data_IF_635839926688
#
_entry.id   IF_635839926688
#
_cell.length_a   1.000
_cell.length_b   1.000
_cell.length_c   1.000
_cell.angle_alpha   90.00
_cell.angle_beta   90.00
_cell.angle_gamma   90.00
#
_symmetry.space_group_name_H-M   'P 1'
#
loop_
_entity.id
_entity.type
_entity.pdbx_description
1 polymer ?
#
# COMPACT_ATOMS: atom_id res chain seq x y z
N UNK A 1 -27.02 7.73 17.95
CA UNK A 1 -26.99 6.91 16.00
C UNK A 1 -26.77 7.82 15.16
N UNK A 2 -26.15 7.24 14.23
CA UNK A 2 -25.39 8.24 13.81
C UNK A 2 -26.13 8.31 12.19
N UNK A 3 -26.34 9.39 11.12
CA UNK A 3 -26.72 9.31 9.95
C UNK A 3 -25.97 9.65 9.11
N UNK A 4 -25.23 9.02 8.35
CA UNK A 4 -24.55 9.40 7.21
C UNK A 4 -25.48 9.72 5.90
N UNK A 5 -25.07 11.00 5.29
CA UNK A 5 -25.25 11.50 4.30
C UNK A 5 -24.45 10.84 3.12
N UNK A 6 -24.92 10.39 1.87
CA UNK A 6 -23.89 10.07 0.73
C UNK A 6 -24.50 10.33 -0.20
N UNK A 7 -23.60 11.01 -1.44
CA UNK A 7 -23.59 11.57 -2.50
C UNK A 7 -23.18 10.27 -3.24
N UNK A 8 -23.96 10.02 -4.79
CA UNK A 8 -23.29 9.63 -5.70
C UNK A 8 -24.34 8.80 -6.45
N UNK A 9 -24.00 8.19 -8.09
CA UNK A 9 -24.78 7.78 -9.17
C UNK A 9 -23.98 6.60 -9.09
N UNK A 10 -25.38 5.08 -9.28
CA UNK A 10 -24.91 3.85 -9.78
C UNK A 10 -23.47 3.67 -8.63
N UNK A 11 -22.53 3.19 -9.22
CA UNK A 11 -21.43 2.80 -8.71
C UNK A 11 -20.10 3.30 -7.75
N UNK A 12 -20.45 5.04 -7.74
CA UNK A 12 -19.65 5.62 -7.24
C UNK A 12 -19.97 6.56 -5.67
N UNK A 13 -20.20 6.05 -4.97
CA UNK A 13 -20.58 6.52 -3.35
C UNK A 13 -19.72 6.97 -3.36
N UNK A 14 -19.79 8.77 -2.76
CA UNK A 14 -18.73 9.16 -1.56
C UNK A 14 -19.97 9.73 -0.07
N UNK A 15 -18.81 10.05 0.56
CA UNK A 15 -19.09 10.32 1.89
C UNK A 15 -19.68 11.80 1.66
N UNK A 16 -20.50 12.46 2.02
CA UNK A 16 -20.99 14.18 2.58
C UNK A 16 -20.44 14.18 3.46
N UNK A 17 -20.86 13.60 4.33
CA UNK A 17 -20.91 13.79 6.01
C UNK A 17 -21.97 12.99 7.12
N UNK A 18 -22.15 13.57 8.17
CA UNK A 18 -22.79 12.83 9.14
C UNK A 18 -23.71 13.26 10.13
N UNK A 19 -24.80 13.67 10.51
CA UNK A 19 -25.85 13.71 11.55
C UNK A 19 -26.34 13.04 12.62
N UNK A 20 -26.66 13.58 13.73
CA UNK A 20 -26.86 13.27 15.58
C UNK A 20 -28.35 12.86 14.79
N UNK A 21 -29.11 13.23 14.41
CA UNK A 21 -30.42 13.62 14.20
C UNK A 21 -31.04 13.30 12.54
N UNK A 22 -32.27 12.33 12.45
CA UNK A 22 -32.59 11.83 11.04
C UNK A 22 -32.38 13.01 10.49
N UNK A 23 -33.65 13.44 10.96
CA UNK A 23 -34.77 14.66 9.95
C UNK A 23 -33.87 16.32 9.68
N UNK A 24 -32.92 16.32 10.61
CA UNK A 24 -31.69 16.91 9.79
C UNK A 24 -31.26 16.84 8.38
N UNK A 25 -30.68 15.40 8.91
CA UNK A 25 -29.80 14.80 7.35
C UNK A 25 -30.63 15.08 6.33
N UNK A 26 -32.07 14.46 6.86
CA UNK A 26 -33.18 14.54 5.88
C UNK A 26 -32.84 16.29 5.12
N UNK A 27 -33.50 16.98 6.12
CA UNK A 27 -33.42 18.86 5.54
C UNK A 27 -32.47 18.65 4.50
N UNK A 28 -30.93 18.39 5.27
CA UNK A 28 -29.76 18.39 4.33
C UNK A 28 -30.06 18.19 2.89
N UNK A 29 -30.50 16.65 2.71
CA UNK A 29 -30.46 15.97 1.65
C UNK A 29 -31.57 16.77 0.53
N UNK A 30 -32.67 16.70 1.15
CA UNK A 30 -33.55 17.97 0.33
C UNK A 30 -33.29 19.38 -0.08
N UNK A 31 -32.63 20.46 0.80
CA UNK A 31 -32.07 21.46 0.59
C UNK A 31 -30.80 22.12 -0.01
N UNK A 32 -29.57 20.84 0.36
CA UNK A 32 -28.67 21.42 0.25
C UNK A 32 -27.93 20.01 -1.07
N UNK A 33 -28.65 18.89 -1.07
CA UNK A 33 -28.43 17.14 -1.81
C UNK A 33 -28.53 17.34 -3.29
N UNK A 34 -28.36 16.69 -3.68
CA UNK A 34 -28.30 16.49 -5.37
C UNK A 34 -28.21 15.20 -5.35
N UNK A 35 -29.29 15.16 -4.91
CA UNK A 35 -29.72 13.30 -4.86
C UNK A 35 -29.29 12.66 -3.76
N UNK A 36 -28.77 13.34 -2.99
CA UNK A 36 -27.63 12.17 -1.93
C UNK A 36 -29.02 11.86 -0.68
N UNK A 37 -28.71 10.81 -0.52
CA UNK A 37 -29.76 9.95 0.49
C UNK A 37 -29.02 10.03 1.72
N UNK A 38 -30.02 9.53 3.17
CA UNK A 38 -29.42 9.33 4.21
C UNK A 38 -29.97 7.68 4.34
N UNK A 39 -28.48 7.55 5.21
CA UNK A 39 -28.53 5.61 6.00
C UNK A 39 -28.06 6.20 7.03
N UNK A 40 -28.64 5.43 8.16
CA UNK A 40 -28.26 5.12 9.32
C UNK A 40 -26.99 4.33 9.22
N UNK A 41 -25.80 4.66 9.86
CA UNK A 41 -24.83 4.32 10.40
C UNK A 41 -24.49 3.23 11.51
N UNK A 42 -24.16 1.95 11.37
CA UNK A 42 -23.67 1.17 12.65
C UNK A 42 -22.27 1.27 13.25
N UNK A 43 -22.48 1.58 14.46
CA UNK A 43 -21.53 1.64 15.27
C UNK A 43 -20.87 0.16 15.06
N UNK A 44 -19.50 0.25 14.77
CA UNK A 44 -18.60 -0.90 14.31
C UNK A 44 -17.41 -1.10 15.85
N UNK A 45 -17.74 -0.29 16.85
CA UNK A 45 -16.62 0.04 17.36
C UNK A 45 -16.67 -1.57 18.98
N UNK A 46 -15.93 -1.98 18.66
CA UNK A 46 -15.77 -3.13 19.47
C UNK A 46 -16.67 -4.51 19.11
N UNK A 47 -16.98 -4.54 18.04
CA UNK A 47 -17.75 -5.29 17.27
C UNK A 47 -16.61 -6.53 16.97
N UNK A 48 -15.45 -6.32 17.17
CA UNK A 48 -14.11 -7.62 16.75
C UNK A 48 -13.03 -6.87 17.53
N UNK A 49 -12.20 -7.54 18.34
CA UNK A 49 -11.20 -7.28 18.77
C UNK A 49 -10.02 -6.87 17.62
N UNK A 50 -9.96 -6.01 17.43
CA UNK A 50 -8.67 -5.12 16.43
C UNK A 50 -7.62 -4.95 16.75
N UNK A 51 -7.32 -5.31 18.36
CA UNK A 51 -5.77 -4.83 19.01
C UNK A 51 -4.99 -5.86 18.61
N UNK A 52 -4.89 -7.07 18.23
CA UNK A 52 -3.89 -7.60 17.46
C UNK A 52 -3.50 -7.85 16.45
N UNK A 53 -4.10 -7.29 15.55
CA UNK A 53 -4.24 -6.34 14.13
C UNK A 53 -3.52 -5.76 13.99
N UNK A 54 -2.05 -5.51 13.48
CA UNK A 54 -1.10 -4.81 12.81
C UNK A 54 -0.98 -4.64 11.64
N UNK A 55 -1.59 -3.35 11.37
CA UNK A 55 -1.03 -2.73 9.72
C UNK A 55 -0.27 -2.69 9.13
N UNK A 56 0.06 -2.59 8.16
CA UNK A 56 0.85 -2.33 7.12
C UNK A 56 0.43 -1.35 5.66
N UNK A 57 1.43 0.02 5.52
CA UNK A 57 0.89 0.77 4.96
C UNK A 57 1.79 0.81 3.37
N UNK A 58 1.25 1.08 2.52
CA UNK A 58 2.06 1.10 1.31
C UNK A 58 1.23 2.71 0.59
N UNK A 59 2.37 3.23 0.73
CA UNK A 59 2.14 4.87 0.37
C UNK A 59 2.66 4.62 -1.28
N UNK A 60 2.00 5.93 -2.30
CA UNK A 60 2.51 6.09 -3.43
C UNK A 60 3.07 7.46 -3.54
N UNK A 61 4.09 7.66 -3.61
CA UNK A 61 5.03 8.59 -4.11
C UNK A 61 5.34 9.35 -4.94
N UNK A 62 4.61 10.27 -6.31
CA UNK A 62 4.96 10.62 -7.28
C UNK A 62 6.16 11.32 -7.55
N UNK A 63 6.81 11.84 -8.81
CA UNK A 63 7.12 12.56 -9.46
C UNK A 63 7.39 12.99 -10.26
N UNK A 64 6.99 14.23 -10.86
CA UNK A 64 6.94 14.25 -12.26
C UNK A 64 8.06 15.24 -12.83
N UNK A 65 8.10 14.49 -14.06
CA UNK A 65 9.39 15.34 -15.11
C UNK A 65 9.00 16.60 -15.60
N UNK A 66 9.62 17.69 -15.21
CA UNK A 66 9.59 19.05 -15.92
C UNK A 66 10.86 18.85 -16.94
N UNK A 67 10.09 18.28 -18.26
CA UNK A 67 11.19 17.73 -19.44
C UNK A 67 12.25 19.00 -19.66
N UNK A 68 11.80 19.99 -19.82
CA UNK A 68 12.68 21.55 -20.07
C UNK A 68 13.71 21.92 -18.77
N UNK A 69 13.47 21.23 -17.95
CA UNK A 69 14.57 21.10 -16.89
C UNK A 69 15.06 20.02 -16.48
N UNK A 70 15.07 18.51 -17.00
CA UNK A 70 14.77 17.79 -16.22
C UNK A 70 14.85 17.73 -14.81
N UNK A 71 14.24 17.95 -14.33
CA UNK A 71 14.04 18.30 -13.05
C UNK A 71 12.60 17.42 -12.49
N UNK A 72 12.62 17.07 -11.40
CA UNK A 72 11.84 15.97 -11.06
C UNK A 72 11.21 16.46 -9.39
N UNK A 73 9.79 16.93 -9.81
CA UNK A 73 8.89 17.60 -8.05
C UNK A 73 8.31 16.11 -7.67
N UNK A 74 8.20 16.29 -6.62
CA UNK A 74 7.66 15.43 -5.77
C UNK A 74 5.83 15.95 -5.82
N UNK A 75 5.14 14.91 -5.99
CA UNK A 75 3.57 15.98 -5.98
C UNK A 75 3.25 16.12 -4.12
N UNK A 76 2.30 16.87 -3.97
CA UNK A 76 1.30 17.08 -3.00
C UNK A 76 0.24 16.06 -2.73
N UNK A 77 0.56 14.77 -2.41
CA UNK A 77 -0.63 14.29 -2.13
C UNK A 77 -0.54 13.48 -1.07
N UNK A 78 -0.62 13.89 0.42
CA UNK A 78 -0.67 13.35 1.35
C UNK A 78 -1.52 11.78 1.73
N UNK A 79 -2.71 11.88 1.43
CA UNK A 79 -3.61 10.97 1.30
C UNK A 79 -3.33 9.64 0.47
N UNK A 80 -2.83 9.58 -0.63
CA UNK A 80 -2.48 8.63 -1.29
C UNK A 80 -1.22 7.23 -0.79
N UNK A 81 -2.38 6.52 -0.29
CA UNK A 81 -1.59 5.42 0.12
C UNK A 81 -2.91 4.79 0.49
N UNK A 82 -2.28 2.84 0.56
CA UNK A 82 -3.41 2.13 0.89
C UNK A 82 -2.90 1.00 2.29
N UNK A 83 -3.60 0.51 3.17
CA UNK A 83 -3.21 -0.66 4.04
C UNK A 83 -3.80 -1.90 4.08
N UNK A 84 -2.33 -2.67 4.74
CA UNK A 84 -3.00 -4.16 4.46
C UNK A 84 -2.49 -5.07 5.47
N UNK A 85 -2.95 -5.84 5.65
CA UNK A 85 -2.76 -7.00 6.69
C UNK A 85 -1.79 -8.04 6.14
N UNK A 86 -0.96 -7.96 6.34
CA UNK A 86 -0.08 -9.68 6.29
C UNK A 86 1.37 -9.80 7.56
N UNK A 87 2.12 -10.74 7.07
CA UNK A 87 3.08 -10.88 8.29
C UNK A 87 4.27 -10.39 7.93
N UNK A 88 4.72 -9.84 6.52
CA UNK A 88 5.93 -9.60 5.91
C UNK A 88 5.17 -8.21 5.39
N UNK A 89 6.30 -7.30 4.87
CA UNK A 89 5.57 -6.15 4.00
C UNK A 89 6.22 -6.34 2.88
N UNK A 90 4.93 -6.05 1.95
CA UNK A 90 5.26 -6.37 0.63
C UNK A 90 6.43 -5.50 0.12
N UNK A 91 7.19 -6.08 -0.94
CA UNK A 91 8.18 -5.28 -1.85
C UNK A 91 7.92 -4.22 -2.37
N UNK A 92 8.82 -2.82 -2.09
CA UNK A 92 8.54 -1.97 -2.62
C UNK A 92 8.68 -1.74 -4.24
N UNK A 93 8.42 -0.86 -4.98
CA UNK A 93 8.34 -1.42 -6.37
C UNK A 93 8.50 0.86 -7.05
N UNK A 94 8.86 0.62 -8.24
CA UNK A 94 8.99 1.65 -9.38
C UNK A 94 8.06 1.74 -10.33
N UNK A 95 7.31 2.64 -11.20
CA UNK A 95 6.58 2.25 -12.12
C UNK A 95 6.57 3.61 -12.75
N UNK A 96 6.88 3.53 -14.30
CA UNK A 96 6.70 5.27 -14.54
C UNK A 96 5.48 5.28 -15.41
N UNK A 97 4.53 6.31 -16.02
CA UNK A 97 3.57 6.37 -16.98
C UNK A 97 4.13 7.97 -17.91
N UNK A 98 3.64 7.84 -18.67
CA UNK A 98 3.61 9.51 -19.67
C UNK A 98 2.25 9.59 -19.76
N UNK A 99 2.17 11.02 -19.41
CA UNK A 99 0.30 11.38 -19.53
C UNK A 99 0.67 12.68 -20.01
N UNK A 100 0.16 13.41 -21.25
CA UNK A 100 0.41 14.18 -22.28
C UNK A 100 1.13 14.48 -22.25
N UNK A 101 2.56 14.16 -22.42
CA UNK A 101 4.00 14.70 -22.83
C UNK A 101 4.46 15.11 -21.57
N UNK A 102 4.00 14.75 -20.38
CA UNK A 102 5.07 14.45 -18.85
C UNK A 102 5.29 13.44 -18.62
N UNK A 103 6.38 12.92 -18.24
CA UNK A 103 6.65 11.89 -17.59
C UNK A 103 6.84 11.53 -15.97
N UNK A 104 5.89 10.87 -15.52
CA UNK A 104 6.41 10.78 -14.00
C UNK A 104 6.37 9.47 -13.69
N UNK A 105 7.38 9.21 -12.30
CA UNK A 105 7.28 7.76 -11.84
C UNK A 105 6.86 8.12 -10.41
N UNK A 106 6.21 6.97 -10.11
CA UNK A 106 5.79 6.64 -8.92
C UNK A 106 6.39 5.62 -8.04
N UNK A 107 7.18 5.86 -6.88
CA UNK A 107 7.40 4.98 -5.86
C UNK A 107 6.09 4.17 -5.21
N UNK A 108 6.09 3.19 -5.01
CA UNK A 108 4.97 2.43 -3.95
C UNK A 108 6.21 1.85 -2.99
N UNK A 109 5.93 2.59 -2.00
CA UNK A 109 6.64 2.40 -0.54
C UNK A 109 5.85 2.17 0.71
N UNK A 110 6.32 0.18 0.84
CA UNK A 110 5.87 -0.33 2.20
C UNK A 110 6.06 -0.18 3.71
N UNK A 111 5.58 0.36 4.57
CA UNK A 111 6.18 0.49 5.96
C UNK A 111 5.12 0.03 6.72
N UNK A 112 5.73 -0.16 8.16
CA UNK A 112 4.73 -0.71 9.24
C UNK A 112 4.22 0.07 9.70
N UNK A 113 3.93 1.15 9.57
CA UNK A 113 3.23 2.24 10.62
C UNK A 113 3.02 3.31 9.32
N UNK A 114 1.91 4.81 9.78
CA UNK A 114 1.50 5.10 8.85
C UNK A 114 2.21 6.54 9.18
N UNK A 115 3.64 6.32 8.61
CA UNK A 115 4.38 7.62 8.14
C UNK A 115 4.97 8.17 6.96
N UNK A 116 3.95 8.86 6.35
CA UNK A 116 3.67 9.72 4.80
C UNK A 116 5.18 10.65 4.86
N UNK A 117 5.89 11.00 5.85
CA UNK A 117 6.98 12.01 5.86
C UNK A 117 8.27 10.88 5.94
N UNK A 118 8.44 9.69 6.04
CA UNK A 118 9.04 8.82 6.11
C UNK A 118 9.21 8.12 4.75
N UNK A 119 8.10 7.94 4.04
CA UNK A 119 7.60 7.00 2.58
C UNK A 119 8.20 8.38 1.65
N UNK A 120 7.53 9.61 1.67
CA UNK A 120 8.68 10.33 1.01
C UNK A 120 10.46 10.61 1.16
N UNK A 121 10.66 10.37 2.09
CA UNK A 121 12.18 10.61 2.20
C UNK A 121 13.01 9.34 1.94
N UNK A 122 12.32 8.10 1.74
CA UNK A 122 12.52 7.14 1.39
C UNK A 122 12.42 6.80 -0.49
N UNK A 123 11.48 7.24 -0.92
CA UNK A 123 10.99 7.59 -2.28
C UNK A 123 12.20 8.77 -3.03
N UNK A 124 12.59 9.64 -2.28
CA UNK A 124 13.58 10.60 -2.68
C UNK A 124 14.55 10.03 -2.97
N UNK A 125 15.35 9.38 -2.11
CA UNK A 125 16.53 8.33 -1.93
C UNK A 125 16.10 7.27 -3.10
N UNK A 126 15.25 6.74 -3.18
CA UNK A 126 15.12 5.91 -4.75
C UNK A 126 15.22 6.78 -5.77
N UNK A 127 14.90 8.41 -5.84
CA UNK A 127 14.24 8.95 -7.30
C UNK A 127 16.31 9.21 -7.64
N UNK A 128 16.81 9.66 -6.61
CA UNK A 128 18.41 9.73 -6.44
C UNK A 128 18.93 8.13 -7.15
N UNK A 129 18.90 7.63 -7.16
CA UNK A 129 19.33 6.03 -6.86
C UNK A 129 18.77 5.53 -8.38
N UNK A 130 17.63 5.72 -8.89
CA UNK A 130 16.89 5.66 -10.15
C UNK A 130 18.00 6.45 -11.26
N UNK A 131 17.81 7.68 -11.00
CA UNK A 131 18.39 9.05 -12.02
C UNK A 131 19.73 8.16 -11.99
N UNK A 132 20.97 7.83 -11.32
CA UNK A 132 22.19 7.88 -11.63
C UNK A 132 21.68 6.39 -12.34
N UNK A 133 21.10 5.45 -12.53
CA UNK A 133 21.26 4.55 -13.20
C UNK A 133 21.27 5.12 -14.71
N UNK A 134 20.81 6.04 -15.44
CA UNK A 134 20.64 7.00 -16.78
C UNK A 134 21.33 8.29 -16.73
N UNK A 135 22.08 8.53 -16.08
CA UNK A 135 23.24 9.77 -16.14
C UNK A 135 21.83 11.14 -16.00
N UNK A 136 21.11 10.79 -15.01
CA UNK A 136 20.15 11.82 -15.23
C UNK A 136 18.51 11.36 -15.32
N UNK A 137 18.49 10.99 -16.19
CA UNK A 137 17.37 10.05 -17.23
C UNK A 137 16.83 8.79 -16.85
N UNK A 138 15.90 8.68 -16.73
CA UNK A 138 14.91 7.62 -16.58
C UNK A 138 14.71 6.87 -17.45
N UNK A 139 14.77 5.66 -17.87
CA UNK A 139 14.76 4.79 -18.73
C UNK A 139 14.00 3.82 -18.50
N UNK A 140 13.04 2.66 -19.22
CA UNK A 140 12.28 1.59 -18.99
C UNK A 140 13.73 0.78 -18.32
N UNK A 141 14.73 0.32 -18.78
CA UNK A 141 15.62 -0.50 -18.07
C UNK A 141 16.18 0.49 -16.85
N UNK A 142 16.02 1.06 -16.66
CA UNK A 142 16.30 1.74 -15.13
C UNK A 142 15.20 1.40 -14.27
N UNK A 143 14.38 1.56 -14.74
CA UNK A 143 12.85 0.95 -13.94
C UNK A 143 12.80 -0.64 -13.55
N UNK A 144 13.21 -1.43 -14.57
CA UNK A 144 13.52 -3.04 -14.68
C UNK A 144 14.84 -3.44 -13.72
N UNK A 145 15.79 -2.53 -13.60
CA UNK A 145 16.97 -3.04 -12.41
C UNK A 145 16.48 -3.06 -11.00
N UNK A 146 15.94 -1.45 -10.93
CA UNK A 146 15.63 -1.02 -9.68
C UNK A 146 14.68 -1.67 -8.79
N UNK A 147 13.66 -2.34 -9.72
CA UNK A 147 12.55 -3.36 -9.02
C UNK A 147 12.94 -4.81 -9.01
N UNK A 148 13.57 -5.04 -9.90
CA UNK A 148 14.83 -6.40 -9.63
C UNK A 148 15.66 -6.28 -8.25
N UNK A 149 16.09 -4.81 -8.19
CA UNK A 149 16.85 -4.47 -6.63
C UNK A 149 15.84 -4.93 -5.85
N UNK A 150 15.03 -4.25 -5.73
CA UNK A 150 13.70 -4.63 -4.49
C UNK A 150 13.37 -5.92 -4.26
N UNK A 151 13.15 -6.79 -5.50
CA UNK A 151 12.82 -7.65 -5.21
C UNK A 151 13.59 -8.98 -4.65
N UNK A 152 14.66 -8.51 -4.63
CA UNK A 152 16.23 -9.46 -4.88
C UNK A 152 15.91 -10.00 -3.54
N UNK A 153 15.82 -9.26 -2.21
CA UNK A 153 16.01 -9.41 -0.69
C UNK A 153 14.56 -10.60 -0.67
N UNK A 154 13.52 -10.25 -1.23
CA UNK A 154 12.13 -11.36 -1.02
C UNK A 154 12.42 -12.51 -1.35
N UNK A 155 12.91 -12.64 -2.86
CA UNK A 155 13.37 -14.04 -3.44
C UNK A 155 14.35 -14.71 -2.54
N UNK A 156 15.48 -14.03 -1.97
CA UNK A 156 16.33 -14.98 -1.26
C UNK A 156 15.53 -15.19 0.22
N UNK A 157 14.63 -14.26 1.00
CA UNK A 157 14.15 -14.44 2.19
C UNK A 157 13.39 -16.01 1.87
N UNK A 158 12.14 -16.04 0.66
CA UNK A 158 11.68 -16.90 0.20
C UNK A 158 12.33 -18.93 -0.19
N UNK A 159 13.72 -18.60 -0.50
CA UNK A 159 14.97 -19.02 -0.63
C UNK A 159 14.82 -19.96 0.47
N UNK A 160 15.69 -18.92 1.54
CA UNK A 160 15.63 -19.46 2.96
C UNK A 160 14.31 -20.24 3.89
N UNK A 161 13.30 -19.47 3.45
CA UNK A 161 12.42 -20.05 4.12
C UNK A 161 11.92 -21.69 3.75
N UNK A 162 12.28 -22.08 2.42
CA UNK A 162 11.91 -23.30 1.63
C UNK A 162 13.07 -24.12 2.41
N UNK A 163 14.17 -23.85 2.36
CA UNK A 163 15.05 -25.03 3.11
C UNK A 163 15.32 -24.62 4.28
N UNK A 164 14.56 -24.02 4.78
CA UNK A 164 14.42 -24.44 6.36
C UNK A 164 13.26 -25.37 6.63
N UNK A 165 12.71 -25.31 5.78
CA UNK A 165 10.83 -26.13 5.60
C UNK A 165 11.33 -27.44 5.22
N UNK A 166 12.67 -27.16 4.48
CA UNK A 166 13.07 -28.86 4.01
C UNK A 166 13.93 -29.74 5.16
N UNK A 167 14.74 -28.95 5.89
CA UNK A 167 15.38 -29.79 6.53
C UNK A 167 14.75 -29.81 8.00
N UNK A 168 13.34 -29.33 8.66
CA UNK A 168 12.54 -29.31 9.42
C UNK A 168 11.92 -31.11 9.17
N UNK A 169 11.75 -30.84 8.06
CA UNK A 169 10.96 -32.11 7.32
C UNK A 169 11.85 -33.62 7.38
N UNK A 170 13.25 -33.08 7.00
CA UNK A 170 14.26 -34.30 6.94
C UNK A 170 14.63 -34.22 8.73
N UNK A 171 14.42 -33.68 9.26
CA UNK A 171 15.11 -33.63 10.56
C UNK A 171 13.75 -34.74 10.93
N UNK A 172 12.57 -34.31 10.98
CA UNK A 172 11.38 -35.19 12.04
C UNK A 172 11.16 -36.46 11.34
N UNK A 173 11.69 -36.91 9.71
CA UNK A 173 11.94 -38.21 9.38
C UNK A 173 12.89 -39.05 10.01
N UNK A 174 13.90 -38.07 10.37
CA UNK A 174 15.38 -39.16 10.91
C UNK A 174 14.83 -39.16 12.28
N UNK A 175 14.17 -38.44 13.32
CA UNK A 175 13.65 -39.16 14.87
C UNK A 175 12.63 -39.94 14.31
N UNK A 176 11.79 -40.15 13.90
CA UNK A 176 10.67 -40.81 13.58
C UNK A 176 11.56 -42.30 13.26
N UNK A 177 12.68 -42.40 12.33
CA UNK A 177 13.47 -43.59 11.89
C UNK A 177 13.85 -44.19 13.47
N UNK A 178 14.91 -43.28 13.88
CA UNK A 178 15.61 -43.69 14.91
C UNK A 178 14.78 -44.09 15.74
N UNK A 179 13.15 -43.49 16.38
CA UNK A 179 12.65 -44.02 17.53
C UNK A 179 12.11 -45.76 17.03
N UNK A 180 11.84 -45.75 15.96
CA UNK A 180 11.36 -47.19 15.39
C UNK A 180 12.39 -47.82 15.23
N UNK A 181 13.86 -48.03 15.16
CA UNK A 181 14.88 -48.57 15.30
C UNK A 181 15.73 -49.07 16.63
N UNK A 182 14.97 -47.78 17.70
CA UNK A 182 15.42 -48.20 18.95
C UNK A 182 14.76 -48.53 19.34
N UNK A 183 13.25 -49.05 19.54
CA UNK A 183 12.30 -49.68 20.23
C UNK A 183 12.19 -51.49 19.95
N UNK A 184 13.70 -51.83 19.44
CA UNK A 184 13.76 -53.10 18.69
C UNK A 184 14.89 -53.63 19.55
#
# INVERSE_FOLDING_TARGET
MVYGVFGGCYSDWYVVGYFNNRQDAEKYCCLCGDGDYVKPLKDLTNEKDLSKVSLKYCHEVLFDCKDDENRWVMREEPERYNCYIDNDLRCNSVRQGTLLKNNWVCFIVNIDHDDRRLAEKIAQDYLAELRSYGDGKIYEKNIELMNDKFVAPFKEKERIRKEEEIKQKELAELERLKAKYETK
#
